data_IF_772607325944
#
_entry.id   IF_772607325944
#
_cell.length_a   1.000
_cell.length_b   1.000
_cell.length_c   1.000
_cell.angle_alpha   90.00
_cell.angle_beta   90.00
_cell.angle_gamma   90.00
#
_symmetry.space_group_name_H-M   'P 1'
#
loop_
_entity.id
_entity.type
_entity.pdbx_description
1 polymer ?
#
# COMPACT_ATOMS: atom_id res chain seq x y z
N UNK A 1 8.31 4.26 -27.24
CA UNK A 1 8.96 5.32 -26.36
C UNK A 1 8.92 4.98 -24.86
N UNK A 2 9.20 5.09 -24.04
CA UNK A 2 9.57 4.85 -22.75
C UNK A 2 8.41 5.20 -21.83
N UNK A 3 7.82 4.47 -20.97
CA UNK A 3 6.54 4.97 -19.90
C UNK A 3 7.20 5.92 -19.29
N UNK A 4 6.56 6.79 -19.04
CA UNK A 4 6.32 8.24 -17.97
C UNK A 4 6.66 7.47 -16.69
N UNK A 5 7.20 7.43 -15.48
CA UNK A 5 7.69 6.83 -14.09
C UNK A 5 6.01 7.35 -13.61
N UNK A 6 5.80 8.71 -13.76
CA UNK A 6 4.03 8.91 -12.94
C UNK A 6 3.44 7.83 -13.78
N UNK A 7 3.24 7.92 -14.91
CA UNK A 7 2.36 6.83 -15.86
C UNK A 7 2.44 5.74 -15.19
N UNK A 8 3.37 5.21 -14.84
CA UNK A 8 3.70 3.67 -14.79
C UNK A 8 3.49 3.56 -12.83
N UNK A 9 3.72 4.67 -12.28
CA UNK A 9 3.20 4.79 -10.88
C UNK A 9 1.56 4.68 -10.78
N UNK A 10 0.89 6.01 -11.56
CA UNK A 10 -0.75 5.88 -11.47
C UNK A 10 -1.25 4.53 -11.50
N UNK A 11 -0.86 3.86 -12.63
CA UNK A 11 -1.05 2.67 -13.35
C UNK A 11 -1.44 1.64 -11.91
N UNK A 12 -0.13 1.06 -10.82
CA UNK A 12 -0.19 0.30 -10.26
C UNK A 12 -1.36 0.70 -9.07
N UNK A 13 -1.12 1.73 -8.88
CA UNK A 13 -2.42 2.39 -7.90
C UNK A 13 -3.77 2.10 -8.00
N UNK A 14 -3.45 2.42 -9.61
CA UNK A 14 -5.26 2.65 -10.07
C UNK A 14 -5.65 0.92 -9.60
N UNK A 15 -4.46 -0.12 -10.12
CA UNK A 15 -4.62 -1.63 -10.25
C UNK A 15 -5.38 -1.87 -8.39
N UNK A 16 -4.43 -1.54 -7.86
CA UNK A 16 -4.42 -1.91 -6.37
C UNK A 16 -5.92 -1.18 -5.73
N UNK A 17 -5.77 0.16 -5.87
CA UNK A 17 -7.63 0.45 -5.89
C UNK A 17 -8.88 -0.60 -6.27
N UNK A 18 -8.13 -0.95 -7.13
CA UNK A 18 -9.43 -1.86 -7.98
C UNK A 18 -9.31 -3.47 -7.39
N UNK A 19 -8.61 -3.40 -7.01
CA UNK A 19 -8.29 -5.00 -6.51
C UNK A 19 -9.21 -4.77 -4.83
N UNK A 20 -8.63 -3.70 -4.27
CA UNK A 20 -9.56 -3.72 -2.65
C UNK A 20 -11.45 -2.85 -2.96
N UNK A 21 -11.29 -2.57 -3.92
CA UNK A 21 -12.97 -2.50 -4.19
C UNK A 21 -13.63 -4.05 -4.67
N UNK A 22 -12.63 -4.74 -5.26
CA UNK A 22 -13.48 -5.88 -5.35
C UNK A 22 -13.52 -6.89 -4.08
N UNK A 23 -13.07 -6.30 -3.38
CA UNK A 23 -12.65 -7.09 -1.97
C UNK A 23 -13.78 -5.87 -1.24
N UNK A 24 -14.34 -5.03 -1.01
CA UNK A 24 -15.67 -4.47 -0.50
C UNK A 24 -14.76 -3.35 0.15
N UNK A 25 -13.43 -2.69 -0.24
CA UNK A 25 -12.85 -1.47 0.12
C UNK A 25 -13.14 0.17 -0.60
N UNK A 26 -13.14 0.50 -0.48
CA UNK A 26 -13.62 1.97 -1.14
C UNK A 26 -12.66 2.79 -1.37
N UNK A 27 -11.49 2.24 -1.60
CA UNK A 27 -9.71 2.90 -1.63
C UNK A 27 -9.60 3.53 -2.81
N UNK A 28 -8.76 4.23 -2.90
CA UNK A 28 -8.25 5.48 -4.39
C UNK A 28 -7.28 6.02 -4.25
N UNK A 29 -6.56 6.87 -5.45
CA UNK A 29 -5.55 6.83 -5.46
C UNK A 29 -6.02 8.48 -4.53
N UNK A 30 -4.75 8.80 -4.29
CA UNK A 30 -4.47 9.92 -3.15
C UNK A 30 -3.61 11.11 -4.80
N UNK A 31 -4.67 11.94 -4.35
CA UNK A 31 -3.90 13.12 -5.70
C UNK A 31 -2.94 14.05 -5.30
N UNK A 32 -2.23 13.52 -5.33
CA UNK A 32 -0.45 14.11 -5.24
C UNK A 32 0.28 15.34 -5.94
N UNK A 33 -0.63 15.85 -6.94
CA UNK A 33 -0.38 16.72 -7.71
C UNK A 33 -0.98 18.18 -7.02
N UNK A 34 -1.51 17.99 -5.99
CA UNK A 34 -2.42 18.83 -5.08
C UNK A 34 -1.20 19.22 -4.17
N UNK A 35 -0.13 19.08 -4.22
CA UNK A 35 1.02 19.92 -2.99
C UNK A 35 0.88 19.38 -1.74
N UNK A 36 0.68 19.96 -1.34
CA UNK A 36 0.70 19.36 0.47
C UNK A 36 -0.31 19.55 1.40
N UNK A 37 -0.89 17.69 0.66
CA UNK A 37 -1.80 17.70 1.44
C UNK A 37 -1.91 17.21 2.93
N UNK A 38 -0.68 16.40 3.02
CA UNK A 38 0.05 16.30 4.58
C UNK A 38 0.05 14.17 4.67
N UNK A 39 -0.53 14.03 3.35
CA UNK A 39 -0.90 12.23 3.59
C UNK A 39 0.40 11.78 2.21
N UNK A 40 0.98 11.23 2.81
CA UNK A 40 2.09 10.77 1.73
C UNK A 40 1.97 9.36 1.31
N UNK A 41 0.92 9.26 1.42
CA UNK A 41 0.09 7.41 1.12
C UNK A 41 -0.29 7.65 -0.50
N UNK A 42 0.11 6.44 -0.81
CA UNK A 42 -0.22 6.51 -2.79
C UNK A 42 -1.40 6.58 -2.64
N UNK A 43 -2.18 5.45 -1.76
CA UNK A 43 -3.76 5.71 -1.87
C UNK A 43 -4.33 5.63 -0.64
N UNK A 44 -5.59 5.60 -0.28
CA UNK A 44 -6.15 5.98 0.73
C UNK A 44 -7.66 5.31 0.86
N UNK A 45 -8.03 5.05 2.18
CA UNK A 45 -9.19 4.27 1.73
C UNK A 45 -9.28 2.64 2.63
N UNK A 46 -8.23 2.66 3.20
CA UNK A 46 -8.18 1.40 4.57
C UNK A 46 -8.37 2.55 5.71
N UNK A 47 -8.96 2.57 6.85
CA UNK A 47 -8.49 2.81 7.86
C UNK A 47 -7.67 2.43 8.46
N UNK A 48 -6.72 3.40 9.08
CA UNK A 48 -5.18 3.45 10.15
C UNK A 48 -4.35 2.25 9.38
N UNK A 49 -4.78 2.39 7.72
CA UNK A 49 -3.16 2.09 7.06
C UNK A 49 -2.93 2.91 6.21
N UNK A 50 -1.18 3.12 6.00
CA UNK A 50 -0.84 3.89 5.02
C UNK A 50 -0.53 3.20 4.01
N UNK A 51 -0.57 3.69 2.69
CA UNK A 51 -0.45 2.18 1.94
C UNK A 51 0.56 3.36 0.67
N UNK A 52 1.24 2.45 0.38
CA UNK A 52 2.34 2.75 -0.98
C UNK A 52 2.19 1.22 -1.94
N UNK A 53 2.22 2.24 -3.11
CA UNK A 53 2.18 0.67 -4.04
C UNK A 53 3.26 1.25 -4.98
N UNK A 54 3.64 -0.47 -5.31
CA UNK A 54 4.92 -0.76 -6.52
C UNK A 54 4.81 -1.83 -7.22
N UNK A 55 4.07 -0.79 -8.18
CA UNK A 55 4.27 -2.22 -9.88
C UNK A 55 5.57 -2.39 -10.24
N UNK A 56 5.96 -2.94 -9.65
CA UNK A 56 7.69 -3.06 -10.56
C UNK A 56 7.78 -4.58 -10.87
N UNK A 57 8.94 -4.61 -11.83
CA UNK A 57 9.36 -5.92 -11.96
C UNK A 57 10.41 -6.74 -10.98
N UNK A 58 11.20 -5.92 -10.57
CA UNK A 58 12.17 -6.20 -9.15
C UNK A 58 12.14 -4.99 -8.39
N UNK A 59 11.55 -5.25 -7.33
CA UNK A 59 11.25 -4.22 -5.98
C UNK A 59 12.53 -4.69 -4.91
N UNK A 60 13.25 -3.22 -4.83
CA UNK A 60 13.65 -3.63 -3.58
C UNK A 60 12.81 -3.85 -1.77
N UNK A 61 12.30 -4.17 -1.75
CA UNK A 61 11.34 -4.24 -0.43
C UNK A 61 11.61 -3.60 0.50
N UNK A 62 13.06 -3.99 0.95
CA UNK A 62 13.64 -3.13 2.10
C UNK A 62 13.27 -1.73 2.19
N UNK A 63 13.82 -0.74 0.72
CA UNK A 63 14.07 0.41 0.67
C UNK A 63 12.22 0.49 0.28
N UNK A 64 11.33 -0.03 -0.07
CA UNK A 64 9.90 0.35 -0.59
C UNK A 64 9.89 0.46 0.91
N UNK A 65 9.51 -0.52 2.20
CA UNK A 65 9.26 -0.87 3.70
C UNK A 65 10.00 0.47 4.45
N UNK A 66 11.28 0.88 4.35
CA UNK A 66 11.48 1.92 4.81
C UNK A 66 10.79 3.09 4.88
N UNK A 67 10.56 3.46 3.04
CA UNK A 67 9.98 4.59 2.42
C UNK A 67 8.55 4.90 3.51
N UNK A 68 7.86 3.48 3.50
CA UNK A 68 6.45 3.58 3.55
C UNK A 68 6.62 4.00 5.40
N UNK A 69 7.86 3.60 6.21
CA UNK A 69 7.53 3.77 7.29
C UNK A 69 7.99 5.36 7.57
N UNK A 70 9.11 5.58 6.61
CA UNK A 70 9.14 7.18 7.28
C UNK A 70 8.32 7.93 6.75
N UNK A 71 7.37 8.00 6.08
CA UNK A 71 6.52 8.93 5.49
C UNK A 71 4.93 8.67 6.40
N UNK A 72 4.88 7.38 6.97
CA UNK A 72 3.64 6.96 7.77
C UNK A 72 4.30 7.58 9.53
N UNK A 73 5.25 7.78 10.15
CA UNK A 73 5.64 7.71 11.19
C UNK A 73 5.09 8.87 12.28
N UNK A 74 5.00 10.02 11.17
CA UNK A 74 3.79 11.12 12.47
C UNK A 74 2.33 10.68 12.03
N UNK A 75 1.90 9.70 11.72
CA UNK A 75 0.53 9.04 11.95
C UNK A 75 0.51 7.85 12.65
N UNK A 76 -0.38 7.58 13.42
CA UNK A 76 -1.01 6.42 14.09
C UNK A 76 -1.26 5.32 13.23
N UNK A 77 -0.82 4.81 12.39
CA UNK A 77 -1.50 4.32 10.96
C UNK A 77 0.33 3.07 10.89
N UNK A 78 -0.82 2.14 10.59
CA UNK A 78 0.46 0.70 9.86
C UNK A 78 0.65 0.93 8.63
N UNK A 79 2.18 1.46 8.75
CA UNK A 79 2.68 1.22 7.07
C UNK A 79 2.32 -0.29 6.32
N UNK A 80 2.49 -0.07 4.80
CA UNK A 80 2.20 -1.45 4.32
C UNK A 80 2.73 -0.88 2.57
N UNK A 81 3.58 -1.60 1.99
CA UNK A 81 3.86 -2.18 0.99
C UNK A 81 2.74 -3.14 -0.12
N UNK A 82 2.21 -2.85 -1.03
CA UNK A 82 1.55 -3.35 -1.88
C UNK A 82 1.89 -3.82 -3.05
N UNK A 83 2.68 -4.36 -3.62
CA UNK A 83 3.39 -4.97 -4.38
C UNK A 83 3.19 -6.21 -5.61
N UNK A 84 3.45 -5.74 -6.88
CA UNK A 84 3.44 -6.54 -7.84
C UNK A 84 4.35 -6.68 -8.86
N UNK A 85 4.75 -7.71 -9.48
CA UNK A 85 5.56 -7.78 -10.84
C UNK A 85 4.76 -8.15 -12.06
N UNK A 86 5.00 -8.26 -13.14
CA UNK A 86 4.52 -8.60 -14.55
C UNK A 86 4.11 -10.14 -13.99
N UNK A 87 2.18 -10.49 -14.38
CA UNK A 87 2.55 -11.58 -14.39
C UNK A 87 1.75 -12.27 -12.94
N UNK A 88 2.26 -11.56 -11.94
CA UNK A 88 2.23 -12.11 -10.38
C UNK A 88 0.69 -11.62 -9.70
N UNK A 89 0.19 -12.12 -8.80
CA UNK A 89 -0.37 -11.35 -7.65
C UNK A 89 -0.17 -10.54 -7.03
N UNK A 90 -0.78 -9.98 -6.58
CA UNK A 90 -0.51 -8.30 -5.62
C UNK A 90 -0.19 -9.23 -4.04
N UNK A 91 0.76 -8.38 -3.28
CA UNK A 91 1.54 -9.08 -2.53
C UNK A 91 1.17 -7.92 -1.43
N UNK A 92 1.40 -8.03 0.02
CA UNK A 92 1.20 -7.22 1.14
C UNK A 92 2.48 -7.34 1.63
N UNK A 93 3.56 -6.06 1.90
CA UNK A 93 4.40 -6.49 2.75
C UNK A 93 4.35 -5.46 4.38
N UNK A 94 4.48 -6.06 5.05
CA UNK A 94 4.20 -5.23 6.57
C UNK A 94 5.31 -5.94 7.41
N UNK A 95 5.25 -5.35 8.77
CA UNK A 95 6.38 -4.92 9.53
C UNK A 95 5.85 -6.27 10.28
N UNK A 96 6.25 -7.12 11.01
CA UNK A 96 5.99 -8.58 11.75
C UNK A 96 4.86 -7.85 12.84
N UNK A 97 5.57 -6.96 13.29
CA UNK A 97 4.84 -6.86 14.72
C UNK A 97 3.43 -6.14 14.59
N UNK A 98 3.36 -5.19 13.67
CA UNK A 98 2.16 -4.88 12.84
C UNK A 98 1.32 -5.86 12.19
N UNK A 99 1.51 -7.28 11.73
CA UNK A 99 0.93 -8.15 11.39
C UNK A 99 0.21 -8.94 12.84
N UNK A 100 1.16 -9.02 13.82
CA UNK A 100 0.95 -9.74 14.84
C UNK A 100 -0.49 -8.86 15.38
N UNK A 101 -0.65 -7.87 15.30
CA UNK A 101 -1.15 -6.71 16.05
C UNK A 101 -2.88 -7.16 15.07
N UNK A 102 -2.82 -7.26 13.92
CA UNK A 102 -3.99 -7.38 13.44
C UNK A 102 -4.58 -8.96 13.11
N UNK A 103 -3.42 -10.28 13.52
CA UNK A 103 -3.96 -11.28 13.73
C UNK A 103 -4.40 -11.72 14.83
N UNK A 104 -4.01 -10.71 16.17
CA UNK A 104 -5.08 -10.94 17.36
C UNK A 104 -6.32 -10.72 17.18
N UNK A 105 -6.36 -9.35 16.58
CA UNK A 105 -7.85 -8.92 15.93
C UNK A 105 -8.62 -9.37 14.85
N UNK A 106 -8.37 -11.08 14.56
CA UNK A 106 -8.52 -11.20 13.38
C UNK A 106 -9.44 -12.82 13.64
N UNK A 107 -10.53 -13.22 13.09
CA UNK A 107 -11.19 -14.72 13.14
C UNK A 107 -10.23 -15.47 13.20
N UNK A 108 -9.10 -15.70 12.94
CA UNK A 108 -8.10 -16.63 12.50
C UNK A 108 -7.53 -16.97 13.90
N UNK A 109 -7.08 -15.83 15.14
CA UNK A 109 -6.54 -16.04 15.81
C UNK A 109 -7.63 -16.74 17.56
N UNK A 110 -9.33 -16.14 16.90
CA UNK A 110 -10.42 -16.84 17.87
C UNK A 110 -10.70 -18.15 17.49
N UNK A 111 -10.21 -18.73 16.48
CA UNK A 111 -10.89 -19.96 15.63
C UNK A 111 -10.48 -21.22 16.18
N UNK A 112 -9.48 -21.34 16.74
CA UNK A 112 -8.67 -22.60 17.50
C UNK A 112 -9.62 -23.24 18.95
#
# INVERSE_FOLDING_TARGET
MPINSKQKGARGEREFASLCKEHGFDVRRTQQYCGNTGDASDCVGLPNIHIEVKRVQALNVDKAMAQAIHDSEHKNVMPIVAHRKNNAKWLITMRADDWFEMYKESRLSNGS
#
